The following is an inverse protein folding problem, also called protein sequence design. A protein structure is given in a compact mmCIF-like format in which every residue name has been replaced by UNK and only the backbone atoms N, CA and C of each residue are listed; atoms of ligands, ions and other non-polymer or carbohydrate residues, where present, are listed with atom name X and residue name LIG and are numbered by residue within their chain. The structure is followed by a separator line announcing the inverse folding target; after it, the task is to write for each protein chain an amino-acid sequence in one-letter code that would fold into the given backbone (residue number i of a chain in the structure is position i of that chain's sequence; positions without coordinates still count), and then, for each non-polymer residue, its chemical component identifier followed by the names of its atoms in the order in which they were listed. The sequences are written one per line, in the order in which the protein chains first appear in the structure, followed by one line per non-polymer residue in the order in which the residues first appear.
data_IF_839316954451
#
_entry.id   IF_839316954451
#
_cell.length_a   1.000
_cell.length_b   1.000
_cell.length_c   1.000
_cell.angle_alpha   90.00
_cell.angle_beta   90.00
_cell.angle_gamma   90.00
#
_symmetry.space_group_name_H-M   'P 1'
#
loop_
_entity.id
_entity.type
_entity.pdbx_description
1 polymer ?
#
# COMPACT_ATOMS: atom_id res chain seq x y z
N UNK A 1 -5.10 22.56 0.37
CA UNK A 1 -5.52 21.36 -0.91
C UNK A 1 -5.80 20.31 0.01
N UNK A 2 -6.44 19.65 -0.05
CA UNK A 2 -7.04 18.42 0.37
C UNK A 2 -7.15 17.41 -0.50
N UNK A 3 -6.76 16.11 -0.15
CA UNK A 3 -7.38 14.93 -1.17
C UNK A 3 -8.36 15.17 -2.25
N UNK A 4 -7.85 14.76 -3.40
CA UNK A 4 -9.29 15.33 -4.09
C UNK A 4 -9.73 14.04 -4.88
N UNK A 5 -9.41 12.77 -3.73
CA UNK A 5 -9.71 11.59 -4.31
C UNK A 5 -11.35 11.27 -3.49
N UNK A 6 -12.17 10.58 -4.00
CA UNK A 6 -13.40 10.02 -3.33
C UNK A 6 -13.24 8.51 -2.80
N UNK A 7 -14.37 8.01 -2.92
CA UNK A 7 -14.13 6.74 -2.10
C UNK A 7 -14.67 6.09 -3.37
N UNK A 8 -13.89 4.78 -3.64
CA UNK A 8 -14.00 3.98 -5.05
C UNK A 8 -12.86 4.31 -5.75
N UNK A 9 -12.43 5.26 -5.59
CA UNK A 9 -10.63 5.52 -6.50
C UNK A 9 -9.36 4.86 -6.33
N UNK A 10 -9.17 4.33 -7.26
CA UNK A 10 -7.96 3.85 -7.65
C UNK A 10 -6.52 4.78 -7.65
N UNK A 11 -5.94 4.66 -6.69
CA UNK A 11 -4.44 5.35 -6.42
C UNK A 11 -3.29 4.64 -6.08
N UNK A 12 -2.44 4.85 -7.28
CA UNK A 12 -1.77 3.75 -7.41
C UNK A 12 -0.20 5.26 -7.16
N UNK A 13 0.70 4.51 -6.71
CA UNK A 13 1.90 4.97 -5.95
C UNK A 13 3.09 4.10 -6.89
N UNK A 14 3.41 4.68 -7.62
CA UNK A 14 4.82 3.78 -8.26
C UNK A 14 5.95 4.04 -8.28
N UNK A 15 7.22 2.81 -8.00
CA UNK A 15 8.65 3.25 -8.12
C UNK A 15 9.16 2.41 -8.55
N UNK A 16 10.56 2.46 -9.46
CA UNK A 16 11.24 1.87 -9.90
C UNK A 16 11.57 0.66 -9.76
N UNK A 17 11.99 0.63 -8.41
CA UNK A 17 12.67 -0.64 -7.35
C UNK A 17 12.09 -1.44 -6.68
N UNK A 18 10.40 -0.74 -6.50
CA UNK A 18 9.54 -1.64 -5.55
C UNK A 18 7.94 -1.72 -6.58
N UNK A 19 7.88 -1.27 -7.59
CA UNK A 19 6.75 -1.51 -8.57
C UNK A 19 5.33 -0.70 -8.34
N UNK A 20 4.53 -1.53 -7.89
CA UNK A 20 3.49 -0.47 -8.10
C UNK A 20 2.41 -0.77 -6.80
N UNK A 21 2.39 0.52 -5.80
CA UNK A 21 1.29 0.10 -4.85
C UNK A 21 -0.03 0.85 -4.78
N UNK A 22 -0.94 -0.25 -5.57
CA UNK A 22 -2.24 -0.16 -5.82
C UNK A 22 -3.39 -0.43 -4.66
N UNK A 23 -3.75 1.29 -4.07
CA UNK A 23 -5.24 0.95 -3.29
C UNK A 23 -6.29 1.48 -3.73
N UNK A 24 -7.65 0.96 -3.46
CA UNK A 24 -8.73 1.59 -3.78
C UNK A 24 -9.23 2.48 -2.51
N UNK A 25 -9.71 3.69 -2.48
CA UNK A 25 -10.00 4.56 -1.42
C UNK A 25 -11.57 3.87 -0.59
N UNK A 26 -10.90 3.51 0.71
CA UNK A 26 -12.30 3.35 1.59
C UNK A 26 -12.37 3.69 2.19
N UNK A 27 -13.61 3.76 3.48
CA UNK A 27 -13.55 4.33 4.80
C UNK A 27 -12.92 3.38 5.66
N UNK A 28 -12.15 3.66 6.71
CA UNK A 28 -11.34 2.72 7.91
C UNK A 28 -12.24 2.00 8.37
N UNK A 29 -13.57 2.29 9.08
CA UNK A 29 -14.09 1.05 9.46
C UNK A 29 -14.47 0.16 8.58
N UNK A 30 -14.87 0.27 7.29
CA UNK A 30 -14.76 -0.80 6.16
C UNK A 30 -13.73 -1.38 6.22
N UNK A 31 -12.74 -1.11 6.40
CA UNK A 31 -11.56 -2.44 6.04
C UNK A 31 -11.20 -3.09 6.77
N UNK A 32 -10.40 -4.45 6.51
CA UNK A 32 -10.34 -5.06 7.21
C UNK A 32 -9.24 -5.23 8.17
N UNK A 33 -9.05 -5.91 9.21
CA UNK A 33 -7.81 -5.57 10.14
C UNK A 33 -6.30 -6.01 9.29
N UNK A 34 -5.30 -5.01 10.04
CA UNK A 34 -3.88 -5.69 8.73
C UNK A 34 -3.42 -7.23 9.30
N UNK A 35 -3.32 -7.92 8.78
CA UNK A 35 -2.63 -8.86 8.89
C UNK A 35 -1.17 -9.01 8.48
N UNK A 36 -0.92 -8.21 7.85
CA UNK A 36 0.85 -7.61 7.10
C UNK A 36 1.08 -6.51 8.45
N UNK A 37 2.52 -6.58 8.36
CA UNK A 37 3.02 -5.28 9.63
C UNK A 37 4.31 -5.03 8.62
N UNK A 38 5.22 -4.33 9.25
CA UNK A 38 6.48 -4.06 9.09
C UNK A 38 7.44 -5.46 9.41
N UNK A 39 7.33 -6.44 10.12
CA UNK A 39 8.27 -7.40 10.20
C UNK A 39 8.25 -8.47 8.65
N UNK A 40 6.74 -8.18 8.21
CA UNK A 40 6.76 -8.91 7.37
C UNK A 40 7.05 -8.52 5.49
N UNK A 41 6.81 -6.79 5.55
CA UNK A 41 7.62 -6.23 4.85
C UNK A 41 9.24 -6.06 4.97
N UNK A 42 10.16 -6.46 5.61
CA UNK A 42 11.29 -6.16 5.71
C UNK A 42 12.14 -7.51 5.50
N UNK A 43 10.99 -9.07 6.19
CA UNK A 43 11.32 -10.17 5.30
C UNK A 43 11.21 -10.13 3.94
N UNK A 44 10.43 -10.00 3.39
CA UNK A 44 10.26 -9.52 1.78
C UNK A 44 11.08 -8.97 1.23
N UNK A 45 11.72 -7.74 1.54
CA UNK A 45 12.79 -6.77 0.77
C UNK A 45 13.77 -7.43 1.48
N UNK A 46 14.45 -8.48 1.93
CA UNK A 46 15.43 -9.03 2.25
C UNK A 46 15.47 -10.02 1.19
N UNK A 47 14.32 -10.97 1.27
CA UNK A 47 14.14 -12.10 -0.06
C UNK A 47 13.92 -11.90 -1.45
N UNK A 48 13.88 -10.69 -1.66
CA UNK A 48 14.23 -9.61 -3.15
C UNK A 48 15.45 -9.19 -3.63
N UNK A 49 16.12 -8.84 -1.98
CA UNK A 49 17.74 -8.59 -3.14
C UNK A 49 16.91 -7.03 -2.59
N UNK A 50 16.30 -6.57 -2.25
CA UNK A 50 16.20 -4.69 -2.12
C UNK A 50 16.84 -4.08 -0.54
N UNK A 51 17.03 -5.30 0.13
CA UNK A 51 18.00 -4.19 1.09
C UNK A 51 19.02 -5.84 1.84
#
# INVERSE_FOLDING_TARGET
KGFTHQVGDMVTISSEKFGALINRVRLSPDCPHWSYGASHLMRDLASADLI
#
